data_IF_205633154422
#
_entry.id   IF_205633154422
#
_cell.length_a   1.000
_cell.length_b   1.000
_cell.length_c   1.000
_cell.angle_alpha   90.00
_cell.angle_beta   90.00
_cell.angle_gamma   90.00
#
_symmetry.space_group_name_H-M   'P 1'
#
loop_
_entity.id
_entity.type
_entity.pdbx_description
1 polymer ?
#
# COMPACT_ATOMS: atom_id res chain seq x y z
N UNK A 1 18.36 -1.08 -5.91
CA UNK A 1 17.88 -2.52 -5.77
C UNK A 1 16.77 -2.70 -5.06
N UNK A 2 16.48 -2.51 -3.85
CA UNK A 2 15.46 -2.71 -3.27
C UNK A 2 14.33 -1.67 -3.08
N UNK A 3 14.25 -0.49 -3.86
CA UNK A 3 13.83 0.12 -4.40
C UNK A 3 12.63 -0.49 -5.52
N UNK A 4 13.46 -0.94 -6.45
CA UNK A 4 12.34 -1.78 -7.81
C UNK A 4 11.93 -2.66 -7.23
N UNK A 5 12.21 -3.40 -6.49
CA UNK A 5 11.26 -4.79 -5.95
C UNK A 5 10.49 -4.01 -5.20
N UNK A 6 10.42 -3.06 -4.45
CA UNK A 6 8.98 -2.21 -3.59
C UNK A 6 8.01 -2.00 -4.83
N UNK A 7 8.59 -1.33 -5.52
CA UNK A 7 7.73 -0.72 -6.85
C UNK A 7 7.35 -1.67 -7.67
N UNK A 8 7.89 -3.14 -8.02
CA UNK A 8 7.12 -4.33 -8.83
C UNK A 8 6.12 -4.85 -7.43
N UNK A 9 6.08 -4.59 -6.19
CA UNK A 9 5.09 -5.22 -5.44
C UNK A 9 4.21 -4.21 -4.82
N UNK A 10 4.26 -2.78 -5.17
CA UNK A 10 3.09 -1.96 -5.16
C UNK A 10 2.49 -2.50 -6.24
N UNK A 11 3.23 -2.84 -7.46
CA UNK A 11 2.34 -2.79 -9.15
C UNK A 11 1.64 -4.03 -9.10
N UNK A 12 1.87 -4.75 -8.24
CA UNK A 12 1.26 -6.24 -8.18
C UNK A 12 -0.06 -5.88 -7.77
N UNK A 13 0.44 -5.01 -6.12
CA UNK A 13 -0.67 -4.71 -4.97
C UNK A 13 -2.35 -4.42 -5.94
N UNK A 14 -1.78 -2.63 -6.95
CA UNK A 14 -2.27 -1.93 -7.86
C UNK A 14 -3.01 -3.25 -8.70
N UNK A 15 -2.54 -3.82 -9.25
CA UNK A 15 -3.65 -4.51 -10.04
C UNK A 15 -4.47 -5.43 -9.54
N UNK A 16 -4.07 -6.03 -8.23
CA UNK A 16 -5.05 -7.32 -7.41
C UNK A 16 -6.10 -6.16 -7.09
N UNK A 17 -6.11 -4.96 -6.73
CA UNK A 17 -6.80 -3.96 -6.16
C UNK A 17 -7.70 -3.66 -7.13
N UNK A 18 -7.34 -3.28 -8.10
CA UNK A 18 -8.09 -3.05 -9.26
C UNK A 18 -8.98 -3.85 -9.71
N UNK A 19 -8.44 -5.38 -9.87
CA UNK A 19 -9.32 -6.64 -9.95
C UNK A 19 -10.32 -6.97 -9.05
N UNK A 20 -9.80 -7.01 -8.07
CA UNK A 20 -10.64 -6.91 -7.06
C UNK A 20 -11.66 -5.97 -6.63
N UNK A 21 -11.57 -4.55 -6.65
CA UNK A 21 -12.58 -3.80 -6.31
C UNK A 21 -13.10 -2.76 -7.68
N UNK A 22 -12.50 -2.81 -8.68
CA UNK A 22 -12.44 -2.19 -9.49
C UNK A 22 -12.07 -0.65 -9.58
N UNK A 23 -11.46 -0.43 -8.60
CA UNK A 23 -10.90 0.74 -8.00
C UNK A 23 -9.41 1.22 -8.31
N UNK A 24 -9.39 2.31 -8.95
CA UNK A 24 -7.45 2.79 -9.30
C UNK A 24 -6.80 2.73 -8.15
N UNK A 25 -5.51 2.55 -7.56
CA UNK A 25 -4.91 2.45 -6.90
C UNK A 25 -3.62 3.07 -6.99
N UNK A 26 -3.07 4.06 -6.97
CA UNK A 26 -2.08 5.20 -6.97
C UNK A 26 -1.27 5.14 -5.37
N UNK A 27 -0.08 5.86 -5.30
CA UNK A 27 0.93 5.98 -4.21
C UNK A 27 1.31 7.08 -4.23
N UNK A 28 1.69 7.76 -3.21
CA UNK A 28 3.11 8.39 -3.27
C UNK A 28 4.99 7.97 -3.61
N UNK A 29 5.44 8.90 -4.80
CA UNK A 29 6.83 7.97 -4.45
C UNK A 29 7.43 8.02 -3.37
N UNK A 30 7.08 8.84 -2.28
CA UNK A 30 7.88 8.98 -0.84
C UNK A 30 7.58 7.57 -0.10
N UNK A 31 6.56 7.04 -0.28
CA UNK A 31 6.06 5.44 0.19
C UNK A 31 7.10 4.53 -0.40
N UNK A 32 7.85 4.48 -1.21
CA UNK A 32 8.81 3.72 -2.19
C UNK A 32 10.13 4.21 -1.21
N UNK A 33 10.37 5.30 -1.25
CA UNK A 33 11.56 5.60 0.11
C UNK A 33 11.44 5.12 1.25
N UNK A 34 10.07 5.21 1.90
CA UNK A 34 9.93 4.85 3.38
C UNK A 34 10.00 3.65 3.58
N UNK A 35 9.33 2.48 2.48
CA UNK A 35 9.32 0.87 3.10
C UNK A 35 11.44 0.40 2.71
N UNK A 36 11.27 1.40 1.77
CA UNK A 36 12.87 1.31 1.65
C UNK A 36 13.85 1.22 2.45
N UNK A 37 13.78 2.30 2.98
CA UNK A 37 14.17 2.44 4.78
C UNK A 37 14.67 1.92 5.64
N UNK A 38 13.05 1.49 5.87
CA UNK A 38 12.74 0.14 7.07
C UNK A 38 13.25 -1.17 6.53
N UNK A 39 13.54 -1.14 5.46
CA UNK A 39 14.32 -2.63 4.97
C UNK A 39 15.69 -3.14 5.22
N UNK A 40 16.11 -1.71 5.19
CA UNK A 40 17.93 -1.45 5.16
C UNK A 40 18.17 -1.91 6.63
N UNK A 41 16.76 -1.81 7.73
CA UNK A 41 17.61 -1.77 9.10
C UNK A 41 17.19 -3.09 9.80
N UNK A 42 16.55 -4.05 8.87
CA UNK A 42 16.09 -5.40 8.99
C UNK A 42 16.97 -6.64 8.20
N UNK A 43 17.86 -7.46 9.05
CA UNK A 43 18.86 -8.62 8.12
C UNK A 43 18.13 -9.33 6.90
N UNK A 44 16.91 -9.29 6.77
CA UNK A 44 15.93 -9.78 5.20
C UNK A 44 15.59 -8.89 4.58
N UNK A 45 16.07 -8.44 4.16
CA UNK A 45 15.59 -7.29 2.51
C UNK A 45 14.56 -7.21 2.21
N UNK A 46 14.44 -8.55 1.03
CA UNK A 46 12.70 -8.51 0.32
C UNK A 46 12.15 -8.89 1.14
N UNK A 47 11.88 -10.15 2.55
CA UNK A 47 11.45 -10.54 3.12
C UNK A 47 10.35 -9.72 4.06
N UNK A 48 11.18 -8.39 4.37
CA UNK A 48 10.88 -7.57 5.03
C UNK A 48 9.44 -6.76 4.68
N UNK A 49 10.16 -6.54 3.00
CA UNK A 49 9.16 -6.06 1.84
C UNK A 49 7.95 -6.69 1.81
N UNK A 50 7.76 -7.77 1.80
CA UNK A 50 6.73 -8.53 1.59
C UNK A 50 5.91 -8.39 2.97
N UNK A 51 6.43 -8.27 4.83
CA UNK A 51 5.97 -8.30 5.48
C UNK A 51 5.01 -6.91 5.51
N UNK A 52 5.76 -5.68 5.20
CA UNK A 52 5.63 -4.38 5.92
C UNK A 52 3.98 -4.76 4.83
N UNK A 53 4.28 -5.05 3.51
CA UNK A 53 3.32 -4.41 2.46
C UNK A 53 1.59 -5.81 2.53
N UNK A 54 2.15 -6.58 3.21
CA UNK A 54 1.05 -7.92 3.29
C UNK A 54 0.65 -7.74 4.76
N UNK A 55 1.62 -7.59 5.94
CA UNK A 55 0.53 -7.35 7.28
C UNK A 55 0.32 -6.15 7.66
N UNK A 56 0.74 -5.33 7.05
CA UNK A 56 0.18 -3.33 7.69
C UNK A 56 -0.23 -2.99 6.30
N UNK A 57 0.39 -2.60 4.92
CA UNK A 57 -0.46 -1.91 4.08
C UNK A 57 -1.59 -2.86 3.38
N UNK A 58 -2.00 -3.73 3.60
CA UNK A 58 -2.99 -4.45 2.87
C UNK A 58 -4.14 -4.77 3.73
N UNK A 59 -4.11 -5.34 5.07
CA UNK A 59 -4.47 -5.65 6.26
C UNK A 59 -5.53 -3.86 6.09
N UNK A 60 -4.99 -3.20 6.36
CA UNK A 60 -5.52 -1.62 6.72
C UNK A 60 -6.16 -0.91 5.41
N UNK A 61 -5.84 -1.68 4.20
CA UNK A 61 -6.31 -0.75 3.35
C UNK A 61 -7.86 -1.45 3.02
N UNK A 62 -7.81 -3.12 3.45
CA UNK A 62 -8.70 -4.36 3.07
C UNK A 62 -9.90 -3.54 4.09
N UNK A 63 -9.47 -2.89 5.65
CA UNK A 63 -10.43 -2.54 6.73
C UNK A 63 -11.11 -1.50 5.97
N UNK A 64 -10.24 -0.57 5.02
CA UNK A 64 -11.56 0.63 5.04
C UNK A 64 -12.47 0.60 3.81
N UNK A 65 -11.64 -0.41 2.86
CA UNK A 65 -12.26 -1.01 1.76
C UNK A 65 -13.73 -1.51 2.20
N UNK A 66 -13.84 -2.33 2.93
CA UNK A 66 -14.81 -3.17 3.48
C UNK A 66 -15.89 -2.37 4.45
N UNK A 67 -15.53 -1.40 4.96
CA UNK A 67 -16.14 -0.05 5.62
C UNK A 67 -16.63 0.89 4.41
N UNK A 68 -15.97 1.31 3.67
CA UNK A 68 -16.73 2.17 2.78
C UNK A 68 -18.16 1.01 1.71
N UNK A 69 -17.89 -0.21 1.58
CA UNK A 69 -18.95 -1.08 1.16
C UNK A 69 -19.99 -0.84 2.00
N UNK A 70 -19.79 -1.22 3.63
CA UNK A 70 -20.82 -1.17 4.44
C UNK A 70 -21.26 -0.08 4.69
N UNK A 71 -21.17 1.12 4.65
CA UNK A 71 -21.69 2.69 4.39
C UNK A 71 -21.96 2.69 2.69
N UNK A 72 -21.77 1.66 1.52
CA UNK A 72 -22.65 1.99 0.17
C UNK A 72 -21.86 2.89 -0.66
N UNK A 73 -20.74 3.22 -0.37
CA UNK A 73 -19.61 4.71 -0.53
C UNK A 73 -19.10 4.02 -2.16
N UNK A 74 -19.22 4.15 -3.16
CA UNK A 74 -18.61 3.84 -4.58
C UNK A 74 -17.06 4.34 -4.24
N UNK A 75 -16.11 3.63 -4.04
CA UNK A 75 -14.72 3.55 -4.67
C UNK A 75 -14.20 3.39 -5.72
N UNK A 76 -13.64 4.42 -6.23
CA UNK A 76 -13.02 4.74 -7.97
C UNK A 76 -11.62 4.82 -7.25
N UNK A 77 -11.09 5.42 -6.60
CA UNK A 77 -9.95 5.64 -6.33
C UNK A 77 -8.95 5.20 -5.10
N UNK A 78 -7.69 5.06 -4.98
CA UNK A 78 -7.27 4.62 -3.84
C UNK A 78 -6.10 5.57 -3.72
N UNK A 79 -5.48 6.10 -2.72
CA UNK A 79 -4.12 6.77 -2.94
C UNK A 79 -3.72 6.67 -1.27
N UNK A 80 -2.65 5.87 -1.96
CA UNK A 80 -1.86 5.45 -0.55
C UNK A 80 -0.56 6.53 -0.59
N UNK A 81 -0.44 7.40 0.47
CA UNK A 81 0.62 8.04 0.61
C UNK A 81 1.04 7.84 2.19
N UNK A 82 2.14 8.68 2.93
CA UNK A 82 2.92 8.44 3.96
C UNK A 82 2.65 9.99 5.01
N UNK A 83 2.04 9.81 6.04
CA UNK A 83 2.07 11.09 7.19
C UNK A 83 3.63 11.46 7.35
N UNK A 84 3.49 12.82 8.45
CA UNK A 84 4.98 13.46 8.50
C UNK A 84 5.66 12.29 9.80
N UNK A 85 5.19 11.97 10.59
CA UNK A 85 5.29 10.36 11.22
C UNK A 85 5.54 9.07 10.93
N UNK A 86 5.57 9.03 9.44
CA UNK A 86 6.24 7.57 8.65
C UNK A 86 4.97 7.02 8.55
N UNK A 87 3.35 7.14 9.26
CA UNK A 87 2.48 5.60 9.17
C UNK A 87 1.94 6.43 7.31
N UNK A 88 1.40 5.06 6.82
CA UNK A 88 0.59 5.18 5.73
C UNK A 88 -0.73 5.79 6.36
N UNK A 89 -0.72 6.73 5.18
CA UNK A 89 -2.23 7.42 5.10
C UNK A 89 -3.00 6.80 3.56
N UNK A 90 -4.18 6.86 3.99
CA UNK A 90 -5.01 5.97 2.98
C UNK A 90 -6.30 6.91 2.66
N UNK A 91 -6.25 7.83 0.79
CA UNK A 91 -7.21 8.53 0.88
C UNK A 91 -7.98 7.28 -0.43
N UNK A 92 -9.70 7.20 0.21
CA UNK A 92 -10.33 6.66 -0.81
C UNK A 92 -11.44 7.89 -1.47
N UNK A 93 -11.81 7.86 -2.63
CA UNK A 93 -12.94 8.77 -2.93
C UNK A 93 -13.42 7.70 -4.37
#
# INVERSE_FOLDING_TARGET
MIRQIVALQLERIRRRVGEAYGASFDYDPALVEAIAARCTESASGARNIENILSRTLLPELSMRLLEAMANETPITAIFVGLAADGQFTYALS
#
